data_IF_526687345038
#
_entry.id   IF_526687345038
#
_cell.length_a   1.000
_cell.length_b   1.000
_cell.length_c   1.000
_cell.angle_alpha   90.00
_cell.angle_beta   90.00
_cell.angle_gamma   90.00
#
_symmetry.space_group_name_H-M   'P 1'
#
loop_
_entity.id
_entity.type
_entity.pdbx_description
1 polymer ?
#
# COMPACT_ATOMS: atom_id res chain seq x y z
N UNK A 1 -10.02 -2.86 12.74
CA UNK A 1 -10.40 -3.55 11.64
C UNK A 1 -11.46 -2.93 11.05
N UNK A 2 -11.58 -2.75 9.93
CA UNK A 2 -12.07 -2.57 8.58
C UNK A 2 -13.32 -3.39 8.02
N UNK A 3 -14.45 -3.04 8.47
CA UNK A 3 -15.78 -3.33 8.29
C UNK A 3 -15.79 -3.40 6.95
N UNK A 4 -15.80 -3.95 5.87
CA UNK A 4 -15.95 -3.53 4.24
C UNK A 4 -17.35 -3.61 3.88
N UNK A 5 -18.22 -4.07 4.80
CA UNK A 5 -19.50 -4.51 5.12
C UNK A 5 -20.41 -3.06 5.02
N UNK A 6 -19.86 -2.86 6.32
CA UNK A 6 -20.37 -1.01 6.38
C UNK A 6 -19.58 -0.20 5.86
N UNK A 7 -19.07 0.22 5.33
CA UNK A 7 -17.80 1.03 4.15
C UNK A 7 -18.69 1.32 3.53
N UNK A 8 -18.83 3.12 2.95
CA UNK A 8 -19.46 3.73 2.44
C UNK A 8 -19.09 4.52 0.97
N UNK A 9 -17.29 4.30 1.55
CA UNK A 9 -16.58 5.43 0.50
C UNK A 9 -16.16 6.61 1.14
N UNK A 10 -16.98 7.09 2.38
CA UNK A 10 -17.02 8.66 2.37
C UNK A 10 -15.38 9.09 2.66
N UNK A 11 -14.68 8.89 2.37
CA UNK A 11 -13.45 8.98 2.65
C UNK A 11 -13.11 9.74 4.56
N UNK A 12 -13.87 9.72 5.25
CA UNK A 12 -14.22 10.09 6.71
C UNK A 12 -12.60 9.88 7.06
N UNK A 13 -12.09 8.41 7.32
CA UNK A 13 -10.85 8.07 7.79
C UNK A 13 -9.73 8.83 7.03
N UNK A 14 -10.03 8.37 5.56
CA UNK A 14 -8.49 9.35 5.36
C UNK A 14 -8.65 10.70 5.42
N UNK A 15 -9.49 11.32 6.19
CA UNK A 15 -8.83 12.93 5.76
C UNK A 15 -9.01 12.90 7.49
N UNK A 16 -9.24 12.32 8.32
CA UNK A 16 -8.88 12.20 9.36
C UNK A 16 -7.09 11.50 9.46
N UNK A 17 -6.74 10.78 9.16
CA UNK A 17 -5.75 10.37 9.12
C UNK A 17 -4.98 11.51 8.58
N UNK A 18 -5.07 11.97 7.18
CA UNK A 18 -4.59 13.25 6.89
C UNK A 18 -4.23 14.22 7.82
N UNK A 19 -5.21 14.89 8.21
CA UNK A 19 -5.51 15.79 8.98
C UNK A 19 -4.00 15.74 9.91
N UNK A 20 -3.84 14.53 10.66
CA UNK A 20 -3.18 14.65 12.21
C UNK A 20 -1.38 14.04 11.81
N UNK A 21 -1.53 13.48 10.33
CA UNK A 21 -0.59 12.79 10.47
C UNK A 21 0.40 13.48 9.09
N UNK A 22 -0.18 13.68 7.98
CA UNK A 22 0.25 14.65 6.67
C UNK A 22 0.29 15.98 6.17
N UNK A 23 0.79 16.81 7.76
CA UNK A 23 0.06 18.42 7.81
C UNK A 23 1.30 18.96 7.38
N UNK A 24 2.37 18.54 6.84
CA UNK A 24 3.63 18.97 6.46
C UNK A 24 3.65 19.23 5.10
N UNK A 25 4.21 20.65 4.46
CA UNK A 25 3.76 20.40 2.83
C UNK A 25 4.70 19.18 2.00
N UNK A 26 5.79 19.09 2.74
CA UNK A 26 6.51 17.46 2.17
C UNK A 26 5.52 16.35 1.75
N UNK A 27 4.92 16.07 2.99
CA UNK A 27 3.98 14.84 2.69
C UNK A 27 2.32 15.22 2.45
N UNK A 28 1.94 16.06 1.42
CA UNK A 28 1.17 16.73 0.85
C UNK A 28 0.39 16.03 0.65
N UNK A 29 0.94 15.10 -0.61
CA UNK A 29 0.61 14.25 -1.66
C UNK A 29 0.42 12.84 -1.17
N UNK A 30 0.83 12.29 0.47
CA UNK A 30 0.48 11.03 0.66
C UNK A 30 -0.65 10.51 1.09
N UNK A 31 -0.90 9.55 1.13
CA UNK A 31 -2.25 9.01 1.63
C UNK A 31 -1.78 7.70 2.32
N UNK A 32 -1.65 7.87 3.86
CA UNK A 32 -1.55 6.54 4.63
C UNK A 32 -2.68 5.98 4.81
N UNK A 33 -3.94 5.90 4.44
CA UNK A 33 -4.81 5.74 4.45
C UNK A 33 -5.69 6.21 3.53
N UNK A 34 -6.13 5.51 2.44
CA UNK A 34 -7.10 5.94 1.51
C UNK A 34 -8.53 5.12 0.95
N UNK A 35 -9.60 5.64 0.72
CA UNK A 35 -10.43 4.38 0.47
C UNK A 35 -10.60 4.51 -0.99
N UNK A 36 -10.30 3.06 -1.63
CA UNK A 36 -11.02 3.19 -3.35
C UNK A 36 -12.21 2.40 -3.39
N UNK A 37 -12.61 3.00 -4.28
CA UNK A 37 -13.97 2.29 -5.35
C UNK A 37 -13.24 1.89 -6.68
N UNK A 38 -14.02 0.64 -6.42
CA UNK A 38 -13.39 -0.19 -7.20
C UNK A 38 -14.71 -0.95 -8.34
N UNK A 39 -14.86 -0.63 -9.07
CA UNK A 39 -15.99 -1.12 -9.87
C UNK A 39 -16.07 -2.61 -10.10
N UNK A 40 -16.94 -3.19 -10.53
CA UNK A 40 -16.75 -4.62 -11.14
C UNK A 40 -17.10 -5.90 -10.32
N UNK A 41 -16.81 -6.94 -10.12
CA UNK A 41 -17.18 -8.08 -10.24
C UNK A 41 -16.29 -8.12 -8.81
N UNK A 42 -15.45 -7.42 -8.68
CA UNK A 42 -14.61 -8.05 -6.71
C UNK A 42 -12.90 -8.25 -7.51
N UNK A 43 -12.33 -8.66 -6.64
CA UNK A 43 -11.23 -8.95 -6.51
C UNK A 43 -11.14 -10.20 -5.44
N UNK A 44 -10.04 -11.23 -6.12
CA UNK A 44 -9.53 -11.46 -7.15
C UNK A 44 -10.38 -11.55 -8.82
N UNK A 45 -10.61 -11.31 -9.92
CA UNK A 45 -11.55 -11.37 -11.20
C UNK A 45 -11.41 -13.24 -11.00
N UNK A 46 -12.75 -13.51 -11.46
CA UNK A 46 -12.80 -15.08 -11.40
C UNK A 46 -12.78 -15.70 -9.87
N UNK A 47 -13.30 -14.84 -8.93
CA UNK A 47 -13.29 -15.25 -7.22
C UNK A 47 -13.82 -16.56 -7.37
N UNK A 48 -15.19 -16.74 -8.06
CA UNK A 48 -15.77 -17.89 -8.35
C UNK A 48 -15.15 -19.68 -8.77
N UNK A 49 -13.82 -18.98 -9.61
CA UNK A 49 -12.89 -19.83 -9.85
C UNK A 49 -11.77 -20.04 -8.76
N UNK A 50 -11.97 -19.25 -8.13
CA UNK A 50 -10.41 -19.10 -7.65
C UNK A 50 -11.19 -20.00 -6.09
N UNK A 51 -11.91 -20.30 -5.70
CA UNK A 51 -12.03 -21.23 -4.63
C UNK A 51 -13.63 -20.69 -4.12
N UNK A 52 -13.86 -21.82 -2.71
CA UNK A 52 -15.04 -21.02 -2.07
C UNK A 52 -16.26 -22.68 -1.85
N UNK A 53 -16.88 -22.65 -2.31
CA UNK A 53 -18.10 -23.99 -1.85
C UNK A 53 -18.59 -24.04 -2.79
N UNK A 54 -18.98 -25.10 -3.65
CA UNK A 54 -20.24 -25.71 -4.31
C UNK A 54 -21.59 -25.19 -3.94
N UNK A 55 -22.81 -25.16 -4.42
CA UNK A 55 -23.83 -25.09 -3.76
C UNK A 55 -24.56 -25.98 -2.91
N UNK A 56 -23.69 -27.43 -3.53
CA UNK A 56 -23.69 -28.28 -2.40
C UNK A 56 -22.96 -28.57 -1.03
N UNK A 57 -22.08 -27.42 -0.86
CA UNK A 57 -21.22 -26.95 0.37
C UNK A 57 -19.91 -27.77 0.43
N UNK A 58 -19.44 -28.53 -0.84
CA UNK A 58 -18.22 -29.06 -1.00
C UNK A 58 -17.42 -28.18 -1.00
N UNK A 59 -15.91 -27.93 -0.74
CA UNK A 59 -14.97 -27.21 -1.40
C UNK A 59 -14.20 -27.35 -2.65
N UNK A 60 -14.50 -26.16 -2.65
CA UNK A 60 -13.30 -25.98 -4.42
C UNK A 60 -12.07 -25.65 -4.75
N UNK A 61 -11.03 -26.74 -4.54
CA UNK A 61 -9.85 -26.28 -4.76
C UNK A 61 -9.89 -24.76 -6.02
N UNK A 62 -8.88 -23.83 -5.33
CA UNK A 62 -8.95 -22.82 -6.09
C UNK A 62 -7.62 -22.71 -6.58
N UNK A 63 -7.26 -21.48 -7.57
CA UNK A 63 -5.93 -21.54 -8.26
C UNK A 63 -5.54 -20.04 -8.00
N UNK A 64 -4.18 -20.34 -7.18
CA UNK A 64 -3.82 -18.88 -6.64
C UNK A 64 -3.28 -18.27 -7.93
N UNK A 65 -3.50 -16.71 -8.21
CA UNK A 65 -3.05 -16.29 -9.58
C UNK A 65 -1.52 -15.97 -8.94
N UNK A 66 -1.16 -15.91 -10.91
CA UNK A 66 0.19 -15.13 -10.59
C UNK A 66 0.43 -14.26 -11.15
N UNK A 67 1.87 -13.47 -10.94
CA UNK A 67 1.71 -12.02 -11.12
C UNK A 67 1.39 -12.22 -12.69
N UNK A 68 1.46 -12.76 -13.79
CA UNK A 68 1.71 -12.90 -14.90
C UNK A 68 -0.02 -13.14 -15.53
N UNK A 69 -0.59 -13.29 -14.60
CA UNK A 69 -2.01 -13.66 -15.10
C UNK A 69 -3.16 -12.44 -14.76
N UNK A 70 -2.77 -11.77 -13.44
CA UNK A 70 -3.07 -10.95 -12.97
C UNK A 70 -2.99 -10.00 -11.69
N UNK A 71 -1.61 -9.87 -11.67
CA UNK A 71 -1.10 -8.63 -10.89
C UNK A 71 -0.46 -8.07 -11.73
N UNK A 72 -0.25 -8.37 -12.86
CA UNK A 72 0.84 -7.19 -13.77
C UNK A 72 2.42 -7.29 -13.63
N UNK A 73 3.37 -6.60 -13.64
CA UNK A 73 4.67 -6.93 -13.31
C UNK A 73 4.96 -5.91 -12.69
N UNK A 74 6.17 -6.17 -11.62
CA UNK A 74 6.66 -5.46 -10.89
C UNK A 74 7.39 -4.37 -11.53
N UNK A 75 7.36 -3.28 -11.18
CA UNK A 75 8.13 -1.75 -11.84
C UNK A 75 9.67 -1.96 -11.27
N UNK A 76 10.15 -1.38 -12.68
CA UNK A 76 11.66 -1.66 -12.35
C UNK A 76 12.04 -0.48 -12.44
N UNK A 77 12.76 -0.04 -11.25
CA UNK A 77 13.59 1.65 -11.28
C UNK A 77 14.69 1.67 -11.41
N UNK A 78 14.97 3.03 -11.58
CA UNK A 78 16.29 3.49 -11.79
C UNK A 78 17.14 3.27 -11.11
N UNK A 79 17.69 2.60 -9.88
CA UNK A 79 18.55 2.19 -9.11
C UNK A 79 20.01 2.11 -8.99
N UNK A 80 20.42 2.20 -9.76
CA UNK A 80 21.79 2.07 -10.36
C UNK A 80 22.25 3.66 -10.64
N UNK A 81 21.18 4.36 -11.29
CA UNK A 81 21.47 5.72 -11.57
C UNK A 81 21.15 6.26 -10.04
N UNK A 82 20.44 6.40 -9.15
CA UNK A 82 20.45 6.89 -7.84
C UNK A 82 21.38 6.67 -6.94
N UNK A 83 22.15 5.62 -7.16
CA UNK A 83 23.80 4.42 -6.42
C UNK A 83 24.99 5.54 -6.80
N UNK A 84 24.77 5.61 -8.36
CA UNK A 84 25.61 6.18 -9.08
C UNK A 84 26.04 7.58 -8.61
N UNK A 85 24.75 8.48 -9.09
CA UNK A 85 24.92 10.07 -8.13
C UNK A 85 25.19 9.90 -7.00
N UNK A 86 24.23 9.01 -6.24
CA UNK A 86 24.92 9.16 -4.50
C UNK A 86 26.35 9.23 -4.11
N UNK A 87 27.02 8.16 -4.88
CA UNK A 87 28.44 7.80 -4.79
C UNK A 87 29.52 9.02 -5.31
N UNK A 88 28.87 9.60 -6.06
CA UNK A 88 29.70 10.82 -6.93
C UNK A 88 29.32 12.20 -6.44
N UNK A 89 28.42 12.27 -5.08
CA UNK A 89 28.06 13.77 -5.07
C UNK A 89 27.23 14.31 -5.30
N UNK A 90 27.04 14.50 -6.81
CA UNK A 90 26.02 15.10 -7.63
C UNK A 90 24.51 14.78 -7.06
N UNK A 91 23.99 15.63 -5.68
CA UNK A 91 22.59 15.70 -5.49
C UNK A 91 21.98 14.30 -5.31
N UNK A 92 20.64 14.06 -5.05
CA UNK A 92 20.14 12.76 -4.14
C UNK A 92 18.85 12.63 -5.83
N UNK A 93 19.10 12.00 -6.63
CA UNK A 93 18.31 11.33 -7.56
C UNK A 93 16.66 10.82 -7.09
N UNK A 94 15.76 11.00 -7.67
CA UNK A 94 14.88 10.51 -7.67
C UNK A 94 14.90 9.33 -7.97
N UNK A 95 14.12 8.08 -6.69
CA UNK A 95 13.32 6.64 -7.36
C UNK A 95 12.55 7.17 -8.01
N UNK A 96 12.68 6.73 -9.12
CA UNK A 96 11.84 6.50 -10.01
C UNK A 96 11.34 5.22 -11.53
N UNK A 97 9.93 5.41 -11.56
CA UNK A 97 10.24 3.48 -12.61
C UNK A 97 10.99 4.26 -14.18
N UNK A 98 11.35 3.17 -14.65
CA UNK A 98 12.24 3.10 -15.41
C UNK A 98 11.30 3.19 -16.79
N UNK A 99 9.72 2.44 -16.91
CA UNK A 99 9.20 2.23 -17.73
C UNK A 99 7.61 2.65 -17.13
N UNK A 100 6.69 3.08 -17.82
CA UNK A 100 5.63 3.12 -17.57
C UNK A 100 5.14 1.93 -16.92
N UNK A 101 4.56 1.93 -15.64
CA UNK A 101 3.84 0.79 -14.70
C UNK A 101 2.70 -0.28 -15.55
N UNK A 102 3.29 -1.35 -15.54
CA UNK A 102 2.38 -2.13 -16.36
C UNK A 102 1.50 -2.32 -15.26
N UNK A 103 0.28 -2.39 -14.83
CA UNK A 103 -0.81 -2.65 -13.74
C UNK A 103 -1.76 -4.16 -14.54
N UNK A 104 -1.29 -4.59 -13.61
CA UNK A 104 -2.54 -5.75 -13.79
C UNK A 104 -3.83 -6.03 -13.80
N UNK A 105 -4.74 -6.60 -14.51
CA UNK A 105 -5.70 -6.50 -14.53
C UNK A 105 -6.74 -6.43 -12.85
N UNK A 106 -6.53 -6.71 -12.34
CA UNK A 106 -6.94 -6.44 -10.86
C UNK A 106 -6.34 -5.30 -10.30
N UNK A 107 -5.48 -4.59 -11.22
CA UNK A 107 -4.90 -3.56 -10.39
C UNK A 107 -5.73 -1.83 -11.00
N UNK A 108 -6.01 -2.14 -12.78
CA UNK A 108 -7.16 -1.44 -13.16
C UNK A 108 -8.38 -1.08 -12.43
N UNK A 109 -8.47 0.40 -12.12
CA UNK A 109 -10.00 0.95 -11.47
C UNK A 109 -10.77 0.61 -12.18
N UNK A 110 -10.76 1.11 -13.85
CA UNK A 110 -11.31 1.65 -14.34
C UNK A 110 -12.05 0.33 -15.22
N UNK A 111 -11.66 -0.88 -15.11
CA UNK A 111 -12.45 -1.74 -15.84
C UNK A 111 -13.46 -2.63 -14.93
N UNK A 112 -14.64 -1.94 -15.16
CA UNK A 112 -15.95 -2.90 -14.80
C UNK A 112 -16.02 -3.82 -15.70
N UNK A 113 -16.78 -5.00 -14.72
CA UNK A 113 -16.62 -6.11 -16.00
C UNK A 113 -18.20 -6.60 -15.89
N UNK A 114 -18.90 -7.02 -17.19
CA UNK A 114 -20.36 -6.75 -17.00
C UNK A 114 -21.14 -5.68 -17.21
N UNK A 115 -22.88 -5.88 -18.01
CA UNK A 115 -23.23 -5.20 -18.62
C UNK A 115 -24.16 -4.47 -17.36
N UNK A 116 -24.09 -2.69 -17.34
CA UNK A 116 -24.32 -1.79 -16.52
C UNK A 116 -26.20 -2.01 -16.63
N UNK A 117 -27.02 -2.66 -15.92
CA UNK A 117 -26.56 -2.15 -14.41
C UNK A 117 -26.68 -3.35 -13.58
N UNK A 118 -26.99 -4.83 -14.47
CA UNK A 118 -27.21 -6.13 -13.97
C UNK A 118 -25.67 -6.71 -13.24
N UNK A 119 -24.58 -6.27 -13.82
CA UNK A 119 -23.57 -7.08 -13.89
C UNK A 119 -22.11 -6.20 -13.20
N UNK A 120 -22.34 -4.82 -12.97
CA UNK A 120 -21.79 -3.74 -12.45
C UNK A 120 -22.04 -3.94 -11.02
N UNK A 121 -21.04 -4.19 -10.12
CA UNK A 121 -20.90 -3.71 -8.72
C UNK A 121 -19.99 -2.88 -8.21
N UNK A 122 -20.48 -2.06 -7.30
CA UNK A 122 -19.60 -0.95 -6.62
C UNK A 122 -18.99 -1.55 -4.98
N UNK A 123 -17.74 -1.92 -4.77
CA UNK A 123 -17.15 -1.88 -3.48
C UNK A 123 -15.94 -0.80 -3.41
N UNK A 124 -15.96 -0.51 -1.92
CA UNK A 124 -14.99 0.23 -0.87
C UNK A 124 -13.80 -0.66 -0.89
N UNK A 125 -12.62 -0.13 -0.95
CA UNK A 125 -11.19 -0.78 -0.14
C UNK A 125 -10.74 0.46 0.28
N UNK A 126 -10.61 0.25 1.60
CA UNK A 126 -9.65 1.01 2.98
C UNK A 126 -8.31 0.41 2.36
N UNK A 127 -7.80 1.14 2.05
CA UNK A 127 -6.34 0.45 1.89
C UNK A 127 -5.07 1.96 2.75
N UNK A 128 -4.46 0.89 3.63
CA UNK A 128 -3.53 1.34 4.40
C UNK A 128 -2.11 0.72 4.79
N UNK A 129 -0.84 0.70 5.25
CA UNK A 129 -0.45 -0.12 5.70
C UNK A 129 -1.24 -1.36 6.61
N UNK A 130 -0.59 -2.49 5.71
CA UNK A 130 -1.03 -3.88 6.95
C UNK A 130 0.03 -3.96 7.89
N UNK A 131 0.75 -3.26 8.40
CA UNK A 131 2.18 -3.69 9.47
C UNK A 131 2.66 -5.02 9.53
N UNK A 132 2.99 -6.00 8.01
CA UNK A 132 3.14 -7.00 7.78
C UNK A 132 3.47 -7.74 8.93
N UNK A 133 3.80 -8.91 9.03
CA UNK A 133 4.04 -10.13 9.42
C UNK A 133 5.53 -9.89 9.23
N UNK A 134 5.89 -10.29 8.05
CA UNK A 134 7.28 -9.94 7.65
C UNK A 134 7.50 -9.02 6.30
N UNK A 135 8.16 -7.57 6.70
CA UNK A 135 7.51 -6.58 6.23
C UNK A 135 8.86 -5.98 5.17
N UNK A 136 8.13 -6.81 4.02
CA UNK A 136 9.42 -6.69 2.87
C UNK A 136 10.08 -4.92 2.69
N UNK A 137 9.42 -3.91 3.43
CA UNK A 137 10.08 -2.55 3.63
C UNK A 137 11.18 -2.68 4.70
N UNK A 138 10.79 -3.65 5.80
CA UNK A 138 12.20 -3.64 6.65
C UNK A 138 13.32 -4.53 5.79
N UNK A 139 13.02 -5.77 5.37
CA UNK A 139 14.34 -6.24 4.61
C UNK A 139 15.04 -5.32 3.69
N UNK A 140 14.65 -4.76 3.15
CA UNK A 140 14.78 -3.53 2.10
C UNK A 140 15.72 -2.66 2.51
N UNK A 141 15.66 -2.19 3.72
CA UNK A 141 15.70 -1.31 4.39
C UNK A 141 17.57 -1.69 4.61
N UNK A 142 18.92 -0.61 3.41
CA UNK A 142 20.21 -0.95 3.75
C UNK A 142 21.24 -0.42 5.28
N UNK A 143 19.86 0.47 5.78
CA UNK A 143 20.23 0.97 7.38
C UNK A 143 19.28 0.85 8.16
N UNK A 144 18.61 -0.20 8.18
CA UNK A 144 17.82 -0.79 9.37
C UNK A 144 17.17 0.05 10.04
N UNK A 145 16.45 1.21 9.22
CA UNK A 145 16.04 2.37 9.99
C UNK A 145 14.50 1.55 9.72
N UNK A 146 13.54 0.48 9.58
CA UNK A 146 12.68 0.38 9.72
C UNK A 146 12.61 -1.08 10.91
N UNK A 147 11.83 -0.92 11.55
CA UNK A 147 11.93 -2.16 12.89
C UNK A 147 10.69 -2.50 12.86
N UNK A 148 10.23 -3.66 13.49
CA UNK A 148 9.18 -4.15 14.35
C UNK A 148 9.09 -4.28 15.46
N UNK A 149 7.93 -3.77 16.03
CA UNK A 149 7.46 -3.72 17.48
C UNK A 149 6.94 -4.97 17.49
N UNK A 150 7.92 -5.68 18.46
CA UNK A 150 7.41 -6.70 19.56
C UNK A 150 5.99 -7.43 20.33
N UNK A 151 5.70 -6.14 20.95
CA UNK A 151 4.97 -5.96 21.77
C UNK A 151 3.48 -5.84 21.00
N UNK A 152 3.40 -5.34 19.52
CA UNK A 152 2.07 -4.55 19.31
C UNK A 152 1.76 -5.08 17.34
N UNK A 153 3.28 -5.52 16.84
CA UNK A 153 3.81 -5.67 15.71
C UNK A 153 3.26 -4.68 14.97
N UNK A 154 3.56 -3.24 15.24
CA UNK A 154 3.40 -1.84 14.79
C UNK A 154 5.17 -1.99 13.73
N UNK A 155 4.64 -1.93 12.80
CA UNK A 155 6.26 -1.60 11.93
C UNK A 155 6.41 0.39 11.64
N UNK A 156 7.25 0.46 12.38
CA UNK A 156 7.82 2.06 12.12
C UNK A 156 8.79 2.22 11.26
N UNK A 157 9.05 3.80 11.17
CA UNK A 157 10.63 4.37 10.89
C UNK A 157 11.18 4.87 11.70
N UNK A 158 12.38 4.65 12.24
CA UNK A 158 13.25 5.45 12.53
C UNK A 158 13.87 6.46 11.49
N UNK A 159 13.19 7.79 11.84
CA UNK A 159 13.31 9.01 11.34
C UNK A 159 14.76 9.80 11.92
N UNK A 160 15.73 9.02 12.50
CA UNK A 160 17.12 9.55 12.15
C UNK A 160 18.13 8.66 11.73
N UNK A 161 17.48 7.54 12.02
CA UNK A 161 18.27 6.49 11.12
C UNK A 161 18.16 6.40 9.73
N UNK A 162 17.06 6.76 9.01
CA UNK A 162 16.62 6.80 7.54
C UNK A 162 17.32 8.21 7.11
N UNK A 163 17.88 7.52 5.59
CA UNK A 163 19.00 8.56 4.93
C UNK A 163 17.95 8.42 3.46
N UNK A 164 16.77 7.87 3.39
CA UNK A 164 15.96 8.36 2.61
C UNK A 164 15.93 7.45 1.24
N UNK A 165 16.96 6.34 1.34
CA UNK A 165 17.12 6.05 -0.14
C UNK A 165 15.72 4.87 -0.96
N UNK A 166 14.54 4.85 -0.21
CA UNK A 166 13.43 4.93 -1.14
C UNK A 166 13.14 3.05 -1.46
N UNK A 167 14.49 1.90 -0.62
CA UNK A 167 14.22 0.94 -1.44
C UNK A 167 12.57 0.47 -1.16
N UNK A 168 12.82 0.88 0.52
CA UNK A 168 11.33 0.77 0.82
C UNK A 168 9.75 1.03 0.13
N UNK A 169 10.05 2.42 -0.17
CA UNK A 169 8.92 2.39 -0.87
C UNK A 169 8.83 1.61 -2.20
N UNK A 170 9.32 1.04 -2.66
CA UNK A 170 9.16 0.21 -4.19
C UNK A 170 9.37 -1.39 -3.59
N UNK A 171 10.03 -1.71 -2.37
CA UNK A 171 9.87 -2.93 -1.47
C UNK A 171 8.23 -2.90 -1.61
N UNK A 172 7.24 -2.47 -0.83
CA UNK A 172 5.89 -2.34 -0.07
C UNK A 172 5.16 -2.87 -1.59
N UNK A 173 4.66 -3.83 -1.60
CA UNK A 173 3.59 -4.67 -2.37
C UNK A 173 2.34 -3.70 -2.04
N UNK A 174 1.78 -2.70 -1.10
CA UNK A 174 0.87 -2.00 -1.17
C UNK A 174 0.96 -0.50 -1.61
N UNK A 175 2.02 -0.22 -1.94
CA UNK A 175 2.65 1.17 -1.85
C UNK A 175 2.24 1.78 -0.87
N UNK A 176 2.24 1.80 0.31
CA UNK A 176 1.90 2.73 1.38
C UNK A 176 3.50 2.88 2.31
N UNK A 177 4.40 3.03 1.66
CA UNK A 177 5.74 3.50 2.27
C UNK A 177 5.98 4.87 1.40
N UNK A 178 5.97 6.55 2.05
CA UNK A 178 5.84 7.40 0.87
C UNK A 178 7.16 8.08 1.03
N UNK A 179 7.73 8.62 0.69
CA UNK A 179 9.19 9.33 0.98
C UNK A 179 8.79 11.12 1.08
N UNK A 180 9.38 11.69 2.42
CA UNK A 180 9.21 12.76 2.67
C UNK A 180 10.40 14.35 1.91
N UNK A 181 10.17 15.02 0.58
CA UNK A 181 11.19 15.24 -0.09
C UNK A 181 11.51 16.36 0.87
N UNK A 182 10.78 17.17 1.43
CA UNK A 182 11.83 18.37 2.87
C UNK A 182 12.59 17.69 3.86
N UNK A 183 11.92 16.43 4.47
CA UNK A 183 13.04 16.28 5.27
C UNK A 183 13.92 15.12 4.62
N UNK A 184 13.62 14.70 3.65
CA UNK A 184 14.46 13.75 3.42
C UNK A 184 14.63 12.54 3.87
N UNK A 185 13.28 11.83 4.60
CA UNK A 185 13.03 10.31 5.19
C UNK A 185 11.78 9.62 4.30
N UNK A 186 11.63 8.35 4.66
CA UNK A 186 10.70 7.74 4.19
C UNK A 186 9.50 7.75 4.74
N UNK A 187 8.48 7.74 4.92
CA UNK A 187 7.33 7.89 6.06
C UNK A 187 6.07 6.87 5.51
N UNK A 188 5.10 6.72 6.38
CA UNK A 188 3.99 5.91 6.64
C UNK A 188 3.51 5.43 7.62
N UNK A 189 2.53 4.89 7.73
CA UNK A 189 1.06 4.73 9.02
C UNK A 189 2.29 4.41 9.55
N UNK A 190 1.90 4.68 11.24
CA UNK A 190 2.73 4.35 12.66
C UNK A 190 1.43 3.45 13.14
N UNK A 191 -0.16 3.13 12.63
CA UNK A 191 -0.80 3.13 13.41
C UNK A 191 -1.82 3.84 14.15
N UNK A 192 -1.20 4.96 14.23
CA UNK A 192 -1.77 6.05 15.15
C UNK A 192 -1.16 5.94 16.46
N UNK A 193 0.45 5.22 16.61
CA UNK A 193 0.66 5.06 17.92
C UNK A 193 0.85 5.73 19.26
N UNK A 194 1.33 6.60 18.85
CA UNK A 194 1.23 8.14 20.03
C UNK A 194 -0.47 8.07 20.72
N UNK A 195 -1.81 8.09 19.80
CA UNK A 195 -2.79 7.85 20.12
C UNK A 195 -3.28 6.36 20.93
N UNK A 196 -2.60 5.23 20.51
CA UNK A 196 -2.82 4.12 20.98
C UNK A 196 -2.66 3.87 22.50
N UNK A 197 -1.07 4.47 22.53
CA UNK A 197 -0.66 5.00 23.81
C UNK A 197 -0.84 5.35 24.83
N UNK A 198 -2.21 6.16 24.51
CA UNK A 198 -2.76 7.45 25.30
C UNK A 198 -4.29 6.43 25.60
N UNK A 199 -4.42 5.23 25.52
CA UNK A 199 -5.78 4.22 24.91
C UNK A 199 -7.03 4.90 24.07
N UNK A 200 -6.61 5.66 23.15
CA UNK A 200 -7.57 6.14 21.98
C UNK A 200 -7.36 5.43 20.63
N UNK A 201 -8.19 5.32 19.95
CA UNK A 201 -8.46 4.57 19.34
C UNK A 201 -7.75 5.39 17.85
N UNK A 202 -7.03 4.77 16.85
CA UNK A 202 -6.52 5.16 15.66
C UNK A 202 -7.61 6.13 15.60
N UNK A 203 -7.31 7.50 14.07
CA UNK A 203 -8.31 8.29 13.62
C UNK A 203 -9.02 7.79 12.54
N UNK A 204 -8.42 6.57 11.80
CA UNK A 204 -9.35 6.02 10.59
C UNK A 204 -10.61 4.73 11.25
#
# INVERSE_FOLDING_TARGET
VMDLNKCIGCQTCTIACKKLWNKDTGTGYAYWNNVETLPGAGYPRDWSESGGRTPSGEVKAGRIPTLDDEYGRAWTFNHDEVRKRACEGEGKPWLSPKEKPHWGANWDEDRGRGEYPQDNHYFYLPRLCNHCTHPACLDACPRHAIEKRDEDGIVLVDQDRCHGYRFCVEACPYKKVYFDPLRQVSTKCIFCLPRVEEGVAPAC
#
